data_IF_784676264355
#
_entry.id   IF_784676264355
#
_cell.length_a   1.000
_cell.length_b   1.000
_cell.length_c   1.000
_cell.angle_alpha   90.00
_cell.angle_beta   90.00
_cell.angle_gamma   90.00
#
_symmetry.space_group_name_H-M   'P 1'
#
loop_
_entity.id
_entity.type
_entity.pdbx_description
1 polymer ?
#
# COMPACT_ATOMS: atom_id res chain seq x y z
N UNK A 1 17.32 -3.65 -69.46
CA UNK A 1 18.50 -3.32 -68.46
C UNK A 1 17.72 -3.65 -66.77
N UNK A 2 17.99 -4.78 -66.75
CA UNK A 2 18.69 -5.24 -65.19
C UNK A 2 18.85 -4.73 -64.03
N UNK A 3 18.69 -5.10 -62.78
CA UNK A 3 18.27 -6.47 -62.16
C UNK A 3 18.19 -6.65 -60.59
N UNK A 4 17.19 -7.14 -60.16
CA UNK A 4 16.82 -7.52 -58.92
C UNK A 4 17.93 -8.00 -58.27
N UNK A 5 18.08 -7.94 -56.79
CA UNK A 5 18.73 -9.16 -56.27
C UNK A 5 17.71 -9.67 -55.06
N UNK A 6 18.19 -10.98 -54.90
CA UNK A 6 16.80 -11.90 -54.00
C UNK A 6 17.09 -11.99 -52.63
N UNK A 7 16.17 -12.61 -51.98
CA UNK A 7 16.20 -12.83 -50.84
C UNK A 7 17.24 -13.99 -50.60
N UNK A 8 17.77 -13.70 -49.15
CA UNK A 8 18.41 -14.63 -48.00
C UNK A 8 17.48 -15.06 -47.22
N UNK A 9 17.32 -16.71 -47.23
CA UNK A 9 16.06 -17.56 -45.85
C UNK A 9 16.92 -18.21 -45.48
N UNK A 10 17.64 -17.73 -43.62
CA UNK A 10 18.17 -18.64 -42.97
C UNK A 10 17.36 -19.84 -42.49
N UNK A 11 17.58 -20.92 -42.82
CA UNK A 11 16.91 -22.23 -42.53
C UNK A 11 17.65 -22.72 -41.01
N UNK A 12 17.04 -22.89 -39.96
CA UNK A 12 17.51 -23.32 -38.70
C UNK A 12 16.77 -24.30 -38.96
N UNK A 13 17.52 -25.52 -38.22
CA UNK A 13 17.33 -27.02 -38.35
C UNK A 13 16.95 -27.43 -37.20
N UNK A 14 15.09 -27.60 -37.12
CA UNK A 14 14.51 -28.01 -36.17
C UNK A 14 14.79 -30.22 -36.25
N UNK A 15 15.10 -30.32 -35.03
CA UNK A 15 15.27 -31.65 -34.25
C UNK A 15 14.16 -32.31 -34.13
N UNK A 16 13.45 -33.28 -35.35
CA UNK A 16 12.41 -33.81 -34.31
C UNK A 16 12.97 -35.46 -34.31
N UNK A 17 12.61 -35.48 -33.19
CA UNK A 17 12.53 -36.52 -32.17
C UNK A 17 10.87 -37.50 -32.07
N UNK A 18 11.18 -38.18 -32.87
CA UNK A 18 10.35 -39.25 -32.88
C UNK A 18 10.07 -40.97 -32.09
N UNK A 19 8.96 -40.66 -31.51
CA UNK A 19 8.35 -41.25 -30.80
C UNK A 19 7.42 -42.38 -31.43
N UNK A 20 7.35 -43.90 -30.91
CA UNK A 20 6.79 -44.59 -31.84
C UNK A 20 5.32 -45.00 -31.09
N UNK A 21 3.85 -45.37 -31.67
CA UNK A 21 2.82 -45.36 -31.04
C UNK A 21 2.57 -46.44 -30.70
N UNK A 22 1.57 -46.44 -29.64
CA UNK A 22 -0.06 -46.90 -29.63
C UNK A 22 0.43 -48.48 -29.12
N UNK A 23 0.25 -49.57 -28.48
CA UNK A 23 -0.69 -50.61 -28.07
C UNK A 23 -2.15 -50.28 -27.08
N UNK A 24 -3.09 -50.98 -27.91
CA UNK A 24 -4.38 -50.91 -27.09
C UNK A 24 -5.01 -52.25 -26.84
N UNK A 25 -5.07 -52.23 -25.00
CA UNK A 25 -6.17 -53.13 -24.20
C UNK A 25 -6.40 -52.39 -23.03
N UNK A 26 -7.77 -52.47 -22.57
CA UNK A 26 -8.84 -52.98 -22.93
C UNK A 26 -9.34 -53.39 -21.41
N UNK A 27 -10.30 -52.57 -20.58
CA UNK A 27 -11.05 -52.94 -20.01
C UNK A 27 -11.02 -53.54 -18.16
N UNK A 28 -12.24 -52.76 -17.48
CA UNK A 28 -12.59 -52.92 -16.25
C UNK A 28 -12.24 -53.34 -15.13
N UNK A 29 -12.10 -52.53 -14.18
CA UNK A 29 -12.40 -52.48 -12.90
C UNK A 29 -11.88 -53.94 -11.78
N UNK A 30 -11.48 -54.01 -11.15
CA UNK A 30 -12.07 -53.87 -9.66
C UNK A 30 -10.93 -54.04 -8.49
N UNK A 31 -11.68 -53.30 -7.25
CA UNK A 31 -10.89 -53.73 -5.80
C UNK A 31 -9.60 -53.89 -5.56
N UNK A 32 -8.64 -53.62 -4.60
CA UNK A 32 -7.85 -54.38 -3.58
C UNK A 32 -7.28 -53.49 -2.45
N UNK A 33 -7.56 -53.34 -1.58
CA UNK A 33 -7.25 -52.86 -0.31
C UNK A 33 -5.93 -53.67 0.14
N UNK A 34 -4.59 -53.30 0.26
CA UNK A 34 -3.76 -53.65 1.62
C UNK A 34 -2.79 -52.63 0.99
N UNK A 35 -1.65 -52.23 1.99
CA UNK A 35 -1.38 -52.32 3.62
C UNK A 35 -0.34 -51.17 3.88
N UNK A 36 -0.51 -51.34 5.57
CA UNK A 36 0.33 -50.64 6.10
C UNK A 36 2.14 -50.68 5.49
N UNK A 37 2.60 -49.68 6.29
CA UNK A 37 4.31 -50.01 6.75
C UNK A 37 4.24 -48.46 7.38
N UNK A 38 3.99 -48.26 9.22
CA UNK A 38 5.39 -47.36 9.56
C UNK A 38 4.90 -48.20 11.04
N UNK A 39 5.99 -48.85 12.20
CA UNK A 39 5.97 -49.61 13.42
C UNK A 39 6.01 -48.70 14.39
N UNK A 40 6.05 -49.39 15.74
CA UNK A 40 4.80 -48.84 16.78
C UNK A 40 5.84 -48.14 17.98
N UNK A 41 5.25 -47.44 19.17
CA UNK A 41 6.02 -46.93 20.39
C UNK A 41 4.64 -46.96 21.49
N UNK A 42 3.77 -47.56 21.74
CA UNK A 42 3.29 -48.35 22.67
C UNK A 42 2.56 -47.25 23.76
N UNK A 43 0.96 -47.38 23.45
CA UNK A 43 0.18 -46.89 24.68
C UNK A 43 -0.15 -47.55 26.21
N UNK A 44 0.24 -46.83 27.59
CA UNK A 44 -0.66 -47.15 28.56
C UNK A 44 -2.10 -45.85 29.31
N UNK A 45 -3.46 -46.94 28.58
CA UNK A 45 -4.47 -46.03 29.18
C UNK A 45 -4.09 -46.01 30.76
N UNK A 46 -4.97 -45.03 31.87
CA UNK A 46 -5.98 -45.22 32.31
C UNK A 46 -6.69 -43.82 33.11
N UNK A 47 -7.40 -43.63 32.85
CA UNK A 47 -8.86 -42.22 33.56
C UNK A 47 -7.98 -41.25 34.40
N UNK A 48 -8.33 -39.98 34.04
CA UNK A 48 -10.05 -39.40 34.37
C UNK A 48 -9.98 -37.86 34.39
N UNK A 49 -10.97 -37.70 34.03
CA UNK A 49 -11.75 -36.36 33.83
C UNK A 49 -11.18 -34.81 33.87
N UNK A 50 -10.98 -34.21 33.01
CA UNK A 50 -11.71 -33.17 32.12
C UNK A 50 -11.56 -32.38 31.10
N UNK A 51 -12.57 -31.29 30.52
CA UNK A 51 -13.14 -31.04 29.08
C UNK A 51 -11.91 -30.29 28.94
N UNK A 52 -10.99 -30.02 28.56
CA UNK A 52 -10.03 -28.87 27.43
C UNK A 52 -10.28 -29.29 26.40
N UNK A 53 -10.19 -28.29 25.53
CA UNK A 53 -10.61 -27.67 23.75
C UNK A 53 -9.26 -27.48 23.77
N UNK A 54 -8.53 -28.35 22.73
CA UNK A 54 -7.09 -28.08 22.25
C UNK A 54 -7.27 -27.23 21.13
N UNK A 55 -6.29 -25.91 21.55
CA UNK A 55 -6.79 -24.73 20.79
C UNK A 55 -5.39 -25.09 19.88
N UNK A 56 -5.94 -24.56 18.54
CA UNK A 56 -5.01 -24.89 17.38
C UNK A 56 -4.36 -24.26 17.19
N UNK A 57 -2.79 -23.02 17.76
CA UNK A 57 -2.30 -22.28 17.78
C UNK A 57 -2.15 -21.91 16.27
N UNK A 58 -2.93 -20.52 16.39
CA UNK A 58 -2.57 -19.65 14.66
C UNK A 58 -2.26 -18.11 16.54
N UNK A 59 -1.37 -17.69 16.17
CA UNK A 59 -0.91 -16.45 16.32
C UNK A 59 -2.03 -15.25 16.08
N UNK A 60 -2.88 -14.84 16.62
CA UNK A 60 -3.62 -13.61 16.31
C UNK A 60 -2.97 -12.27 17.14
N UNK A 61 -2.75 -11.87 15.92
CA UNK A 61 -2.22 -10.45 16.26
C UNK A 61 -2.56 -9.69 17.42
N UNK A 62 -1.19 -9.00 18.21
CA UNK A 62 -0.94 -8.74 19.46
C UNK A 62 -2.31 -8.03 20.05
N UNK A 63 -3.64 -7.84 20.64
CA UNK A 63 -4.11 -6.91 20.91
C UNK A 63 -3.84 -5.86 21.80
N UNK A 64 -3.08 -4.68 21.19
CA UNK A 64 -2.45 -3.79 21.52
C UNK A 64 -3.38 -3.17 22.86
N UNK A 65 -3.26 -3.38 23.65
CA UNK A 65 -3.76 -2.68 24.43
C UNK A 65 -4.52 -0.90 24.51
N UNK A 66 -6.18 -0.89 24.35
CA UNK A 66 -6.44 0.68 24.19
C UNK A 66 -5.95 1.54 25.29
N UNK A 67 -4.94 2.20 24.94
CA UNK A 67 -4.66 3.90 25.25
C UNK A 67 -6.01 3.59 25.66
N UNK A 68 -6.69 4.46 26.73
CA UNK A 68 -7.91 5.04 27.29
C UNK A 68 -7.76 6.82 26.32
N UNK A 69 -7.48 6.60 25.13
CA UNK A 69 -7.68 8.20 24.69
C UNK A 69 -8.80 9.06 25.16
N UNK A 70 -8.22 10.01 25.90
CA UNK A 70 -9.65 11.29 25.78
C UNK A 70 -9.76 11.84 25.24
N UNK A 71 -10.54 11.37 24.03
CA UNK A 71 -11.29 12.16 23.04
C UNK A 71 -11.44 13.65 23.12
N UNK A 72 -12.33 13.78 24.38
CA UNK A 72 -12.58 14.92 24.84
C UNK A 72 -11.17 16.38 24.95
N UNK A 73 -10.16 15.65 24.71
CA UNK A 73 -9.09 16.69 24.54
C UNK A 73 -8.93 17.31 22.90
N UNK A 74 -9.14 16.45 21.72
CA UNK A 74 -8.52 16.60 20.64
C UNK A 74 -10.09 18.05 20.13
N UNK A 75 -9.38 18.84 19.37
CA UNK A 75 -10.47 19.61 18.99
C UNK A 75 -10.89 19.58 17.96
N UNK A 76 -12.25 19.55 17.21
CA UNK A 76 -12.81 19.28 16.30
C UNK A 76 -13.20 20.34 15.31
N UNK A 77 -13.10 20.31 14.29
CA UNK A 77 -13.13 21.01 12.54
C UNK A 77 -12.04 20.50 12.01
N UNK A 78 -11.25 19.24 12.07
CA UNK A 78 -10.21 18.75 11.27
C UNK A 78 -10.42 18.72 9.97
N UNK A 79 -11.88 19.11 9.65
CA UNK A 79 -12.17 18.59 7.85
C UNK A 79 -11.85 19.69 6.93
N UNK A 80 -11.55 19.23 5.97
CA UNK A 80 -10.69 20.01 4.62
C UNK A 80 -12.27 20.83 4.00
N UNK A 81 -13.49 20.72 4.69
CA UNK A 81 -14.62 21.83 4.47
C UNK A 81 -14.66 22.74 3.95
N UNK A 82 -14.26 23.66 3.79
CA UNK A 82 -13.64 25.33 3.58
C UNK A 82 -14.02 25.20 1.57
N UNK A 83 -14.55 25.44 1.34
CA UNK A 83 -14.73 25.48 -0.32
C UNK A 83 -14.45 26.60 -0.40
N UNK A 84 -13.20 26.17 -1.42
CA UNK A 84 -11.84 27.14 -1.57
C UNK A 84 -11.95 27.08 -3.22
N UNK A 85 -12.76 28.31 -4.03
CA UNK A 85 -12.55 28.34 -5.47
C UNK A 85 -11.87 28.07 -6.50
N UNK A 86 -11.37 26.87 -6.99
CA UNK A 86 -10.19 26.65 -7.77
C UNK A 86 -9.50 25.78 -7.24
N UNK A 87 -10.05 25.36 -5.88
CA UNK A 87 -8.49 23.88 -5.02
C UNK A 87 -7.02 24.91 -4.87
N UNK A 88 -6.74 26.08 -4.68
CA UNK A 88 -5.10 26.47 -4.89
C UNK A 88 -4.59 24.86 -3.72
N UNK A 89 -3.18 25.42 -4.35
CA UNK A 89 -1.92 24.66 -3.34
C UNK A 89 -1.74 25.52 -2.34
N UNK A 90 -1.83 25.23 -0.98
CA UNK A 90 -1.00 25.86 -0.29
C UNK A 90 0.03 25.73 -0.01
N UNK A 91 1.29 26.74 0.36
CA UNK A 91 2.40 26.65 0.57
C UNK A 91 3.06 25.36 1.10
N UNK A 92 3.86 24.93 1.08
CA UNK A 92 4.58 23.54 1.60
C UNK A 92 3.58 22.43 0.88
N UNK A 93 3.39 22.28 0.21
CA UNK A 93 3.05 20.68 -0.52
C UNK A 93 3.87 20.57 -1.50
N UNK A 94 4.97 20.68 -1.72
CA UNK A 94 5.74 20.56 -3.18
C UNK A 94 6.71 19.25 -2.85
N UNK A 95 6.62 18.50 -1.71
CA UNK A 95 7.70 17.74 -1.03
C UNK A 95 7.01 16.04 -0.69
N UNK A 96 7.28 15.30 -0.91
CA UNK A 96 7.14 14.21 0.17
C UNK A 96 7.33 14.23 1.68
N UNK A 97 5.61 13.98 2.22
CA UNK A 97 5.44 14.00 3.56
C UNK A 97 5.91 12.34 3.96
N UNK A 98 6.30 11.98 5.08
CA UNK A 98 6.43 10.32 5.21
C UNK A 98 6.07 11.07 7.22
N UNK A 99 5.32 9.51 7.56
CA UNK A 99 5.18 9.19 8.98
C UNK A 99 5.58 8.09 9.64
N UNK A 100 6.73 8.19 10.53
CA UNK A 100 6.60 7.23 11.76
C UNK A 100 5.78 6.32 12.37
N UNK A 101 5.77 5.47 12.09
CA UNK A 101 4.85 4.41 13.36
C UNK A 101 4.38 4.73 14.79
N UNK A 102 5.47 6.07 15.55
CA UNK A 102 5.69 6.56 16.38
C UNK A 102 5.31 7.90 16.71
N UNK A 103 4.70 8.48 15.54
CA UNK A 103 3.99 9.24 15.07
C UNK A 103 4.57 11.03 14.96
N UNK A 104 6.17 10.63 14.52
CA UNK A 104 6.69 11.77 14.27
C UNK A 104 6.79 12.26 12.61
N UNK A 105 6.40 13.11 12.05
CA UNK A 105 6.51 13.97 10.57
C UNK A 105 7.55 14.80 10.11
N UNK A 106 8.08 14.12 8.86
CA UNK A 106 9.01 14.29 8.43
C UNK A 106 8.67 14.56 7.24
N UNK A 107 9.40 15.48 6.31
CA UNK A 107 9.76 15.94 4.66
C UNK A 107 10.50 15.06 4.14
N UNK A 108 10.54 14.84 2.98
CA UNK A 108 11.69 13.79 1.89
C UNK A 108 11.52 15.14 0.63
N UNK A 109 13.05 15.43 0.19
CA UNK A 109 13.16 15.89 -0.74
C UNK A 109 13.55 15.12 -2.01
N UNK A 110 13.19 14.60 -2.88
CA UNK A 110 13.21 13.95 -3.75
C UNK A 110 14.51 14.17 -4.92
N UNK A 111 15.06 15.74 -4.87
CA UNK A 111 16.03 16.63 -5.52
C UNK A 111 17.26 16.21 -5.19
N UNK A 112 17.68 16.00 -3.68
CA UNK A 112 18.72 16.63 -2.95
C UNK A 112 18.85 14.86 -1.80
N UNK A 113 17.60 14.26 -2.14
CA UNK A 113 17.55 12.76 -1.75
C UNK A 113 17.88 13.01 0.56
N UNK A 114 16.94 14.72 0.50
CA UNK A 114 17.47 14.60 2.11
C UNK A 114 16.00 14.59 2.56
N UNK A 115 16.19 13.93 4.21
CA UNK A 115 15.12 14.25 5.16
C UNK A 115 15.42 15.32 5.68
N UNK A 116 14.08 16.09 6.18
CA UNK A 116 14.12 17.19 7.54
C UNK A 116 12.33 16.62 8.41
N UNK A 117 12.88 16.69 9.35
CA UNK A 117 11.91 16.64 10.58
C UNK A 117 11.23 17.38 10.58
N UNK A 118 10.07 17.54 10.38
CA UNK A 118 8.93 18.44 10.35
C UNK A 118 8.78 18.84 12.56
N UNK A 119 8.29 17.48 13.27
CA UNK A 119 7.80 17.56 14.23
C UNK A 119 7.22 16.25 14.58
N UNK A 120 7.19 15.92 16.19
CA UNK A 120 6.19 14.76 16.46
C UNK A 120 4.81 15.55 16.69
N UNK A 121 3.55 14.15 16.49
CA UNK A 121 2.16 14.90 16.83
C UNK A 121 1.90 14.88 17.75
N UNK A 122 0.82 15.79 18.55
CA UNK A 122 0.16 15.25 19.70
C UNK A 122 -1.07 14.97 19.40
N UNK A 123 -1.86 13.96 19.53
CA UNK A 123 -3.25 13.08 19.09
C UNK A 123 -3.70 12.64 20.24
N UNK A 124 -3.87 13.38 21.21
CA UNK A 124 -4.84 12.71 22.23
C UNK A 124 -4.02 11.66 23.03
N UNK A 125 -2.62 11.72 22.95
CA UNK A 125 -1.58 10.91 23.66
C UNK A 125 -1.43 9.05 22.59
N UNK A 126 -2.24 9.40 21.33
CA UNK A 126 -1.90 8.03 20.15
C UNK A 126 -0.46 8.37 19.77
N UNK A 127 0.18 7.03 19.52
CA UNK A 127 1.13 7.25 18.90
C UNK A 127 1.63 6.00 17.63
N UNK A 128 0.74 5.08 17.70
CA UNK A 128 0.47 3.80 16.41
C UNK A 128 -0.07 4.22 15.47
N UNK A 129 0.32 4.52 14.30
CA UNK A 129 0.03 5.34 13.28
C UNK A 129 -0.20 4.19 12.28
N UNK A 130 -1.00 4.59 11.35
CA UNK A 130 -0.93 3.35 10.09
C UNK A 130 -0.66 3.90 9.01
N UNK A 131 -1.15 4.85 8.44
CA UNK A 131 -1.44 5.12 6.79
C UNK A 131 -1.28 7.26 7.04
N UNK A 132 -1.01 7.96 6.14
CA UNK A 132 -0.86 8.93 5.65
C UNK A 132 -0.80 9.52 4.48
N UNK A 133 -2.18 10.36 3.99
CA UNK A 133 -2.40 11.42 2.62
C UNK A 133 -2.38 12.55 3.21
N UNK A 134 -2.09 13.20 2.49
CA UNK A 134 -1.75 14.39 2.40
C UNK A 134 -2.69 15.95 1.24
N UNK A 135 -3.46 16.56 2.02
CA UNK A 135 -4.43 17.70 1.24
C UNK A 135 -3.57 18.68 0.27
N UNK A 136 -4.49 19.24 -0.72
CA UNK A 136 -3.86 20.46 -1.10
C UNK A 136 -3.63 21.63 -0.31
N UNK A 137 -4.52 21.42 0.98
CA UNK A 137 -4.59 22.90 1.95
C UNK A 137 -3.16 22.62 2.95
N UNK A 138 -2.11 21.60 2.46
CA UNK A 138 -0.86 21.20 3.62
C UNK A 138 -1.64 20.49 5.05
N UNK A 139 -2.29 19.71 4.76
CA UNK A 139 -3.36 18.96 5.79
C UNK A 139 -2.61 17.61 5.70
N UNK A 140 -1.95 17.23 6.81
CA UNK A 140 -2.01 15.42 6.96
C UNK A 140 -2.72 15.07 7.61
N UNK A 141 -3.59 13.92 6.98
CA UNK A 141 -4.49 13.28 7.35
C UNK A 141 -3.76 12.02 7.48
N UNK A 142 -4.10 11.43 8.88
CA UNK A 142 -3.54 10.74 10.03
C UNK A 142 -4.38 9.42 10.10
N UNK A 143 -4.32 7.83 9.91
CA UNK A 143 -4.95 7.36 10.40
C UNK A 143 -4.25 6.52 11.52
N UNK A 144 -4.66 6.14 12.77
CA UNK A 144 -4.10 4.92 13.58
C UNK A 144 -4.56 4.01 13.71
N UNK A 145 -3.82 2.90 14.33
CA UNK A 145 -3.64 1.57 14.36
C UNK A 145 -5.01 1.39 14.57
N UNK A 146 -5.90 2.05 15.40
CA UNK A 146 -7.24 2.18 16.05
C UNK A 146 -8.39 1.95 14.76
N UNK A 147 -7.98 2.89 13.82
CA UNK A 147 -8.88 2.71 12.72
C UNK A 147 -9.21 4.25 12.95
N UNK A 148 -8.63 5.23 13.70
CA UNK A 148 -8.88 6.26 13.81
C UNK A 148 -8.50 7.50 13.09
N UNK A 149 -9.75 8.81 12.08
CA UNK A 149 -8.40 9.33 11.54
C UNK A 149 -8.70 10.48 11.84
N UNK A 150 -7.42 11.25 12.02
CA UNK A 150 -7.26 12.76 12.41
C UNK A 150 -6.14 13.62 11.52
N UNK A 151 -6.56 14.95 11.82
CA UNK A 151 -5.85 15.99 10.85
C UNK A 151 -4.47 16.56 11.39
N UNK A 152 -3.45 16.91 10.70
CA UNK A 152 -2.38 18.12 11.42
C UNK A 152 -2.46 18.60 9.89
N UNK A 153 -1.82 19.98 10.07
CA UNK A 153 -1.40 21.26 9.66
C UNK A 153 -0.08 21.20 9.85
N UNK A 154 0.41 20.76 8.53
CA UNK A 154 1.97 20.90 8.13
C UNK A 154 2.70 22.25 8.35
N UNK A 155 1.57 22.93 8.43
CA UNK A 155 2.38 25.30 8.28
C UNK A 155 2.31 24.76 10.06
N UNK A 156 1.94 24.68 10.76
CA UNK A 156 1.99 24.52 11.90
C UNK A 156 3.46 24.66 12.71
N UNK A 157 3.73 25.62 13.22
CA UNK A 157 5.54 25.74 13.65
C UNK A 157 5.73 24.83 15.10
N UNK A 158 4.60 24.58 15.42
CA UNK A 158 4.68 24.21 16.92
C UNK A 158 5.18 22.41 16.82
N UNK A 159 6.05 22.31 17.75
CA UNK A 159 6.93 20.90 18.09
C UNK A 159 6.55 20.14 19.49
N UNK A 160 5.30 19.67 19.90
CA UNK A 160 4.82 18.37 18.59
C UNK A 160 3.90 19.48 18.19
N UNK A 161 3.01 19.20 16.84
CA UNK A 161 1.91 19.88 16.45
C UNK A 161 0.64 19.10 17.00
N UNK A 162 -0.50 19.81 17.48
CA UNK A 162 -1.54 18.85 17.56
C UNK A 162 -2.33 18.61 16.88
N UNK A 163 -2.67 17.33 16.36
CA UNK A 163 -3.87 17.17 15.35
C UNK A 163 -5.03 17.70 15.89
N UNK A 164 -6.16 17.52 15.09
CA UNK A 164 -7.65 17.68 14.82
C UNK A 164 -8.28 16.84 14.48
N UNK A 165 -9.48 16.26 15.36
CA UNK A 165 -10.76 15.93 14.80
C UNK A 165 -11.47 16.53 13.59
N UNK A 166 -11.37 15.47 12.60
CA UNK A 166 -12.00 15.88 11.42
C UNK A 166 -13.80 15.24 12.34
N UNK A 167 -14.24 14.46 12.15
CA UNK A 167 -15.15 14.18 12.29
C UNK A 167 -15.97 12.71 11.43
N UNK A 168 -14.63 12.49 11.56
CA UNK A 168 -14.41 11.25 10.55
C UNK A 168 -15.04 10.17 11.09
N UNK A 169 -16.38 9.02 10.99
CA UNK A 169 -16.68 7.99 11.85
C UNK A 169 -16.61 6.99 10.52
N UNK A 170 -15.95 5.61 10.55
CA UNK A 170 -15.97 4.96 10.23
C UNK A 170 -17.14 3.92 10.50
N UNK A 171 -17.87 3.88 9.89
CA UNK A 171 -18.99 2.57 9.83
C UNK A 171 -18.81 1.52 8.71
N UNK A 172 -17.85 2.08 8.49
CA UNK A 172 -17.78 0.53 6.77
C UNK A 172 -17.00 -0.48 7.54
N UNK A 173 -17.39 -1.86 7.60
CA UNK A 173 -16.36 -3.12 7.86
C UNK A 173 -15.38 -3.40 7.36
N UNK A 174 -15.59 -3.18 5.64
CA UNK A 174 -14.44 -3.23 4.47
C UNK A 174 -13.23 -2.52 5.06
N UNK A 175 -13.43 -1.23 5.65
CA UNK A 175 -11.70 -0.68 6.05
C UNK A 175 -11.62 -0.05 7.52
N UNK A 176 -11.24 -0.97 8.45
CA UNK A 176 -11.26 -1.13 9.81
C UNK A 176 -9.50 -0.47 9.47
N UNK A 177 -9.04 -0.43 9.06
CA UNK A 177 -7.70 0.13 8.43
C UNK A 177 -7.49 0.72 6.52
N UNK A 178 -7.02 1.55 6.49
CA UNK A 178 -6.85 1.57 5.25
C UNK A 178 -5.56 2.18 4.99
N UNK A 179 -4.91 2.19 3.63
CA UNK A 179 -3.86 2.66 3.12
C UNK A 179 -4.51 4.11 2.15
N UNK A 180 -3.97 5.37 2.34
CA UNK A 180 -4.58 6.01 1.41
C UNK A 180 -3.80 7.12 0.63
N UNK A 181 -4.56 8.14 0.07
CA UNK A 181 -3.71 9.13 -0.86
C UNK A 181 -4.72 9.78 -1.23
N UNK A 182 -4.33 11.27 -1.38
CA UNK A 182 -5.39 12.15 -2.28
C UNK A 182 -5.32 12.35 -3.78
N UNK A 183 -6.38 12.44 -4.64
CA UNK A 183 -6.07 11.94 -5.61
C UNK A 183 -6.97 13.22 -6.34
N UNK A 184 -6.08 13.79 -7.31
CA UNK A 184 -6.84 15.11 -8.26
C UNK A 184 -8.51 14.57 -8.62
N UNK A 185 -9.40 15.10 -8.87
CA UNK A 185 -10.22 14.41 -10.23
C UNK A 185 -10.15 14.69 -11.17
N UNK A 186 -9.43 15.38 -11.80
CA UNK A 186 -8.56 15.54 -13.67
C UNK A 186 -7.64 16.76 -13.68
N UNK A 187 -7.23 16.92 -14.48
CA UNK A 187 -6.22 17.67 -15.06
C UNK A 187 -7.20 19.36 -15.05
N UNK A 188 -8.36 18.99 -15.22
CA UNK A 188 -9.25 20.34 -15.44
C UNK A 188 -9.81 20.76 -14.17
N UNK A 189 -10.45 19.99 -13.30
CA UNK A 189 -10.66 19.80 -11.89
C UNK A 189 -9.51 19.46 -10.52
N UNK A 190 -8.67 20.59 -10.50
CA UNK A 190 -7.82 20.62 -9.51
C UNK A 190 -8.01 19.65 -8.09
N UNK A 191 -9.21 19.80 -7.17
CA UNK A 191 -10.14 19.29 -6.05
C UNK A 191 -9.91 17.90 -6.00
N UNK A 192 -9.49 17.61 -5.11
CA UNK A 192 -9.00 16.17 -4.56
C UNK A 192 -9.74 15.59 -3.72
N UNK A 193 -9.81 14.02 -3.69
CA UNK A 193 -10.55 13.19 -2.55
C UNK A 193 -9.82 12.35 -2.28
N UNK A 194 -9.77 12.06 -0.58
CA UNK A 194 -8.66 11.44 -0.39
C UNK A 194 -9.29 9.26 -0.58
N UNK A 195 -8.57 8.96 -1.76
CA UNK A 195 -9.13 7.48 -1.75
C UNK A 195 -8.62 6.36 -0.92
N UNK A 196 -8.79 5.49 -0.42
CA UNK A 196 -8.51 4.25 0.40
C UNK A 196 -8.89 2.95 0.35
N UNK A 197 -7.71 1.92 -0.07
CA UNK A 197 -7.85 0.90 -0.29
C UNK A 197 -7.80 0.24 1.52
N UNK A 198 -8.70 -0.85 1.25
CA UNK A 198 -8.62 -1.76 2.49
C UNK A 198 -7.27 -2.51 2.95
N UNK A 199 -6.64 -2.47 4.25
CA UNK A 199 -5.67 -3.00 4.94
C UNK A 199 -5.93 -4.05 5.85
N UNK A 200 -6.35 -5.46 5.28
CA UNK A 200 -6.62 -6.92 6.13
C UNK A 200 -4.92 -7.38 6.43
N UNK A 201 -4.45 -7.52 5.14
CA UNK A 201 -2.98 -8.50 5.40
C UNK A 201 -2.37 -8.13 3.75
N UNK A 202 -1.17 -8.05 3.68
CA UNK A 202 -0.66 -8.17 2.44
C UNK A 202 -0.37 -9.32 1.65
N UNK A 203 -0.41 -10.64 2.20
CA UNK A 203 -0.97 -12.02 1.25
C UNK A 203 -1.72 -12.28 1.26
N UNK A 204 -3.20 -11.93 1.83
CA UNK A 204 -4.48 -12.03 1.37
C UNK A 204 -4.97 -11.95 -0.31
N UNK A 205 -4.91 -12.55 -0.91
CA UNK A 205 -4.99 -12.01 -2.38
C UNK A 205 -6.20 -13.31 -2.85
N UNK A 206 -7.10 -12.61 -3.41
CA UNK A 206 -7.99 -13.75 -4.07
C UNK A 206 -9.35 -12.18 -4.70
N UNK A 207 -10.24 -13.37 -5.47
CA UNK A 207 -11.16 -12.74 -5.90
C UNK A 207 -12.23 -11.60 -5.13
N UNK A 208 -12.17 -10.58 -4.84
CA UNK A 208 -13.19 -9.47 -3.90
C UNK A 208 -12.76 -9.89 -2.67
N UNK A 209 -11.31 -10.03 -2.26
CA UNK A 209 -10.72 -9.63 -0.95
C UNK A 209 -10.73 -8.56 0.14
N UNK A 210 -10.26 -7.62 -0.92
CA UNK A 210 -10.31 -6.25 -0.47
C UNK A 210 -11.37 -5.33 -0.82
N UNK A 211 -11.15 -4.19 -1.29
CA UNK A 211 -11.98 -2.96 -1.68
C UNK A 211 -11.26 -1.73 -1.80
N UNK A 212 -11.27 -0.82 -2.40
CA UNK A 212 -11.51 0.29 -3.16
C UNK A 212 -12.32 0.90 -2.27
N UNK A 213 -11.58 2.52 -1.74
CA UNK A 213 -12.87 3.50 -1.80
C UNK A 213 -12.64 4.54 -1.22
N UNK A 214 -13.47 5.92 -1.09
CA UNK A 214 -13.06 6.95 -1.57
C UNK A 214 -14.02 8.08 -0.05
N UNK A 215 -13.42 9.00 0.21
CA UNK A 215 -13.56 9.88 1.48
C UNK A 215 -13.84 10.42 0.51
N UNK A 216 -14.93 11.46 1.04
CA UNK A 216 -15.11 13.16 0.30
C UNK A 216 -14.69 14.27 1.46
N UNK A 217 -13.55 14.37 0.92
CA UNK A 217 -13.38 15.86 2.45
C UNK A 217 -13.91 16.91 2.91
N UNK A 218 -15.32 16.77 2.43
CA UNK A 218 -16.13 18.30 2.91
C UNK A 218 -17.46 17.29 3.98
N UNK A 219 -17.64 15.54 3.12
CA UNK A 219 -19.00 15.26 3.99
C UNK A 219 -18.49 14.09 4.85
N UNK A 220 -17.12 13.75 4.68
CA UNK A 220 -16.62 12.47 5.63
C UNK A 220 -16.93 11.36 5.69
N UNK A 221 -18.17 11.38 4.38
CA UNK A 221 -18.52 10.01 3.55
C UNK A 221 -17.28 8.94 2.80
N UNK A 222 -17.14 7.69 3.78
CA UNK A 222 -16.53 6.73 3.16
C UNK A 222 -17.13 6.20 2.66
N UNK A 223 -17.12 5.84 1.07
CA UNK A 223 -17.72 5.07 -0.13
C UNK A 223 -17.10 4.10 -0.69
N UNK A 224 -17.79 2.88 -0.95
CA UNK A 224 -16.96 2.02 -1.59
C UNK A 224 -17.03 2.20 -3.18
N UNK A 225 -16.36 1.73 -4.17
CA UNK A 225 -15.89 2.09 -5.32
C UNK A 225 -16.35 0.76 -5.79
N UNK A 226 -15.50 -0.15 -5.32
CA UNK A 226 -15.30 -1.78 -6.06
C UNK A 226 -14.72 -2.54 -5.17
N UNK A 227 -15.27 -3.95 -5.08
CA UNK A 227 -14.27 -4.94 -4.48
C UNK A 227 -12.77 -5.21 -5.81
N UNK A 228 -11.67 -5.37 -5.10
CA UNK A 228 -10.57 -5.32 -5.23
C UNK A 228 -9.60 -6.62 -5.26
N UNK A 229 -8.80 -7.36 -5.58
CA UNK A 229 -8.30 -9.22 -5.48
C UNK A 229 -7.27 -8.80 -4.28
N UNK A 230 -6.88 -7.28 -4.26
CA UNK A 230 -5.74 -7.38 -2.51
C UNK A 230 -6.31 -7.00 -1.39
N UNK A 231 -5.69 -7.92 -0.43
CA UNK A 231 -6.39 -7.08 0.84
C UNK A 231 -5.75 -6.15 1.65
N UNK A 232 -4.52 -5.42 1.29
CA UNK A 232 -4.24 -4.18 1.36
C UNK A 232 -2.97 -3.94 0.48
N UNK A 233 -3.13 -2.60 0.33
CA UNK A 233 -2.43 -1.76 -0.06
C UNK A 233 -1.54 -0.27 0.29
N UNK A 234 -0.49 0.69 -0.06
CA UNK A 234 -0.70 1.57 0.10
C UNK A 234 -1.13 2.75 -0.77
N UNK A 235 -1.60 3.65 -0.89
CA UNK A 235 -1.95 4.28 -1.98
C UNK A 235 -1.05 5.47 -2.81
N UNK A 236 -1.28 5.69 -3.64
CA UNK A 236 -0.52 7.31 -3.61
C UNK A 236 -1.56 7.95 -4.83
N UNK A 237 -1.54 9.21 -5.30
CA UNK A 237 -2.57 9.84 -6.48
C UNK A 237 -1.83 10.90 -6.92
N UNK A 238 -2.08 11.24 -8.24
CA UNK A 238 -0.93 12.03 -8.91
C UNK A 238 -2.31 13.69 -9.13
N UNK A 239 -1.47 14.22 -9.15
CA UNK A 239 -2.34 15.79 -9.92
C UNK A 239 -3.19 15.78 -10.99
N UNK A 240 -2.98 14.86 -12.22
CA UNK A 240 -3.30 14.47 -13.34
C UNK A 240 -4.59 13.64 -12.89
N UNK A 241 -4.74 12.90 -11.78
CA UNK A 241 -5.87 12.59 -11.34
C UNK A 241 -5.97 10.56 -11.12
N UNK A 242 -4.40 10.34 -11.23
CA UNK A 242 -3.86 8.33 -11.45
C UNK A 242 -4.45 8.11 -10.25
N UNK A 243 -4.44 6.92 -9.91
CA UNK A 243 -4.54 6.15 -8.57
C UNK A 243 -3.44 5.04 -9.09
N UNK A 244 -2.28 4.38 -7.87
CA UNK A 244 -1.86 3.50 -7.94
C UNK A 244 -1.85 3.06 -6.08
N UNK A 245 -1.32 1.72 -6.03
CA UNK A 245 -1.37 1.17 -5.16
C UNK A 245 -0.01 0.37 -5.27
N UNK A 246 0.46 0.34 -4.16
CA UNK A 246 1.64 -0.32 -3.56
C UNK A 246 1.10 -1.72 -2.78
N UNK A 247 1.07 -2.70 -3.44
CA UNK A 247 0.06 -4.58 -2.50
C UNK A 247 1.26 -5.47 -2.90
N UNK A 248 -0.01 -6.57 -2.01
CA UNK A 248 0.91 -7.66 -2.10
C UNK A 248 2.28 -7.78 -1.02
N UNK A 249 2.92 -9.00 -1.08
CA UNK A 249 4.07 -9.22 -0.19
C UNK A 249 5.08 -10.10 -0.85
N UNK A 250 4.40 -10.86 -1.94
CA UNK A 250 6.20 -11.09 -3.30
C UNK A 250 5.82 -12.02 -4.40
N UNK A 251 6.69 -11.24 -5.39
CA UNK A 251 7.01 -9.84 -4.76
C UNK A 251 5.64 -8.76 -4.97
N UNK A 252 5.40 -8.18 -4.41
CA UNK A 252 4.79 -6.84 -4.05
C UNK A 252 4.35 -6.06 -5.80
N UNK A 253 3.85 -5.46 -5.63
CA UNK A 253 2.85 -5.05 -6.68
C UNK A 253 3.08 -3.69 -7.02
N UNK A 254 3.17 -2.66 -7.96
CA UNK A 254 2.87 -0.98 -7.93
C UNK A 254 2.00 -1.87 -9.43
N UNK A 255 0.44 -1.02 -8.63
CA UNK A 255 -0.52 -1.16 -9.42
C UNK A 255 -1.38 0.07 -10.06
N UNK A 256 -2.25 0.37 -10.59
CA UNK A 256 -3.05 1.60 -11.38
C UNK A 256 -4.29 0.79 -11.56
N UNK A 257 -5.42 1.66 -10.64
CA UNK A 257 -6.37 1.43 -10.81
C UNK A 257 -7.00 2.35 -11.81
N UNK A 258 -8.44 2.31 -12.40
CA UNK A 258 -9.33 2.88 -12.59
C UNK A 258 -10.26 3.42 -11.13
N UNK A 259 -9.80 5.04 -10.76
CA UNK A 259 -9.95 5.32 -9.56
C UNK A 259 -11.98 4.95 -9.45
N UNK A 260 -12.70 5.29 -10.13
CA UNK A 260 -13.91 5.80 -10.93
C UNK A 260 -14.57 4.36 -10.91
N UNK A 261 -14.05 3.54 -11.11
CA UNK A 261 -14.23 1.66 -11.72
C UNK A 261 -13.98 0.67 -10.45
N UNK A 262 -13.05 1.08 -10.14
CA UNK A 262 -11.59 0.09 -9.28
C UNK A 262 -11.21 -1.16 -10.39
N UNK A 263 -11.13 -0.69 -11.71
CA UNK A 263 -10.31 -1.66 -12.83
C UNK A 263 -8.46 -1.56 -12.96
N UNK A 264 -8.79 -2.81 -12.99
CA UNK A 264 -6.94 -2.64 -12.73
C UNK A 264 -6.68 -2.42 -14.67
N UNK A 265 -5.59 -0.87 -14.24
CA UNK A 265 -5.52 -0.47 -15.46
C UNK A 265 -3.85 -1.04 -15.86
N UNK A 266 -3.32 -1.40 -15.32
CA UNK A 266 -1.85 -1.75 -15.50
C UNK A 266 -1.18 -2.06 -13.99
N UNK A 267 -0.27 -3.24 -14.01
CA UNK A 267 0.59 -3.55 -13.02
C UNK A 267 1.90 -3.76 -13.49
N UNK A 268 2.79 -3.58 -12.44
CA UNK A 268 4.39 -3.90 -12.31
C UNK A 268 5.13 -4.60 -11.01
N UNK A 269 5.29 -5.88 -11.78
CA UNK A 269 5.96 -6.36 -10.44
C UNK A 269 7.33 -5.38 -9.94
N UNK A 270 7.60 -5.73 -8.54
CA UNK A 270 8.60 -5.12 -7.73
C UNK A 270 9.59 -6.41 -7.28
N UNK A 271 10.09 -7.05 -8.09
CA UNK A 271 10.97 -8.28 -7.68
C UNK A 271 12.14 -8.09 -6.49
N UNK A 272 12.72 -6.96 -6.00
CA UNK A 272 13.58 -6.25 -5.42
C UNK A 272 13.33 -6.32 -4.20
N UNK A 273 12.18 -5.93 -3.97
CA UNK A 273 11.32 -5.99 -2.44
C UNK A 273 10.48 -6.74 -2.46
N UNK A 274 10.43 -7.35 -0.55
CA UNK A 274 9.65 -8.19 0.12
C UNK A 274 8.23 -7.26 0.91
N UNK A 275 7.34 -7.54 0.28
CA UNK A 275 6.32 -7.13 1.37
C UNK A 275 5.50 -7.37 2.59
N UNK A 276 6.38 -8.13 4.15
CA UNK A 276 6.28 -8.61 4.85
C UNK A 276 6.19 -7.89 6.16
N UNK A 277 6.83 -6.38 6.28
CA UNK A 277 7.01 -5.74 7.11
C UNK A 277 5.79 -4.59 6.51
N UNK A 278 6.54 -2.90 7.72
CA UNK A 278 6.02 -1.90 6.93
C UNK A 278 6.50 -1.03 5.90
N UNK A 279 5.82 -0.86 5.07
CA UNK A 279 5.44 0.11 3.25
C UNK A 279 4.76 1.41 3.46
N UNK A 280 5.11 1.87 2.77
CA UNK A 280 4.44 2.69 1.85
C UNK A 280 5.43 3.34 0.94
N UNK A 281 4.66 4.26 -0.38
CA UNK A 281 4.98 5.11 -1.07
C UNK A 281 4.41 5.89 -1.67
N UNK A 282 5.34 6.86 -2.06
CA UNK A 282 4.52 8.06 -3.18
C UNK A 282 4.99 8.60 -4.37
N UNK A 283 4.09 8.97 -5.25
CA UNK A 283 4.25 9.72 -6.16
C UNK A 283 5.06 10.96 -6.42
N UNK A 284 6.36 11.13 -7.01
CA UNK A 284 6.34 12.63 -7.58
C UNK A 284 7.56 12.96 -8.48
N UNK A 285 7.38 13.96 -9.26
CA UNK A 285 8.12 14.37 -10.06
C UNK A 285 8.04 13.43 -11.59
N UNK A 286 7.10 12.62 -11.70
CA UNK A 286 6.96 11.36 -12.60
C UNK A 286 7.46 9.99 -12.14
N UNK A 287 7.90 10.07 -11.04
CA UNK A 287 8.23 8.76 -10.66
C UNK A 287 7.82 7.93 -9.20
N UNK A 288 8.37 7.18 -8.62
CA UNK A 288 7.55 6.29 -7.54
C UNK A 288 9.03 6.52 -6.76
N UNK A 289 8.30 6.63 -5.34
CA UNK A 289 9.68 6.54 -4.12
C UNK A 289 8.90 5.51 -3.31
N UNK A 290 9.57 4.64 -2.85
CA UNK A 290 9.42 3.43 -2.20
C UNK A 290 10.15 3.61 -0.90
N UNK A 291 9.10 3.47 0.09
CA UNK A 291 9.65 3.41 1.74
C UNK A 291 9.28 2.31 1.93
N UNK A 292 10.65 1.17 2.18
CA UNK A 292 10.59 -0.27 2.61
C UNK A 292 10.91 -0.31 3.78
N UNK A 293 10.79 -1.40 4.77
CA UNK A 293 11.30 -1.58 5.68
C UNK A 293 12.14 -3.11 5.53
N UNK A 294 13.55 -2.96 5.44
CA UNK A 294 13.94 -4.27 4.93
C UNK A 294 14.04 -5.48 6.55
N UNK A 295 13.57 -5.46 7.09
CA UNK A 295 13.22 -6.71 8.61
C UNK A 295 12.16 -6.34 9.20
N UNK A 296 11.37 -7.16 9.20
CA UNK A 296 10.05 -7.17 10.45
C UNK A 296 9.80 -6.50 11.55
N UNK A 297 11.82 -6.23 12.36
CA UNK A 297 11.67 -5.04 13.27
C UNK A 297 12.22 -4.11 13.26
N UNK A 298 12.62 -3.95 11.62
CA UNK A 298 13.61 -2.61 11.38
C UNK A 298 13.29 -1.49 12.33
N UNK A 299 14.37 -0.63 12.63
CA UNK A 299 14.08 0.88 13.07
C UNK A 299 13.94 1.86 11.92
N UNK A 300 14.40 1.41 10.85
CA UNK A 300 14.42 2.30 9.66
C UNK A 300 14.02 2.25 8.17
N UNK A 301 13.65 2.76 7.00
CA UNK A 301 13.43 2.60 6.13
C UNK A 301 14.14 2.24 5.79
N UNK A 302 14.35 1.68 4.14
CA UNK A 302 15.25 1.96 3.21
C UNK A 302 14.42 3.06 2.00
N UNK A 303 15.02 3.55 1.04
CA UNK A 303 13.96 4.22 0.40
C UNK A 303 14.57 4.15 -1.16
N UNK A 304 13.46 3.35 -2.02
CA UNK A 304 13.89 2.58 -3.47
C UNK A 304 13.02 4.07 -4.41
N UNK A 305 14.03 4.26 -5.60
CA UNK A 305 13.80 5.18 -6.48
C UNK A 305 13.36 4.30 -8.02
N UNK A 306 11.89 4.28 -8.43
CA UNK A 306 11.27 3.80 -9.30
C UNK A 306 11.31 4.49 -10.59
N UNK A 307 12.40 5.05 -11.38
CA UNK A 307 11.83 5.96 -13.16
C UNK A 307 10.74 5.47 -13.79
N UNK A 308 9.37 5.68 -13.36
CA UNK A 308 8.62 5.40 -13.95
C UNK A 308 7.88 5.98 -15.06
N UNK A 309 8.30 6.87 -15.71
CA UNK A 309 7.91 8.19 -16.89
C UNK A 309 9.49 8.10 -17.26
N UNK A 310 10.22 7.08 -17.58
CA UNK A 310 11.63 7.01 -18.24
C UNK A 310 12.38 8.24 -19.06
N UNK A 311 12.19 8.93 -17.55
CA UNK A 311 12.94 10.66 -18.13
C UNK A 311 14.34 10.30 -17.89
N UNK A 312 14.92 9.21 -16.90
CA UNK A 312 16.09 9.46 -16.71
C UNK A 312 16.76 8.24 -17.90
N UNK A 313 16.19 7.41 -18.74
CA UNK A 313 16.40 6.92 -20.21
C UNK A 313 16.98 5.55 -19.27
N UNK A 314 16.57 5.49 -18.48
CA UNK A 314 16.84 3.84 -18.03
C UNK A 314 15.44 2.43 -17.33
N UNK A 315 14.31 3.37 -17.76
CA UNK A 315 13.29 2.69 -18.28
C UNK A 315 12.83 1.81 -17.05
N UNK A 316 11.80 2.16 -16.41
CA UNK A 316 11.30 1.61 -14.81
C UNK A 316 12.17 1.21 -14.47
N UNK A 317 13.29 1.59 -14.23
CA UNK A 317 14.80 0.98 -13.40
C UNK A 317 14.14 1.44 -11.97
N UNK A 318 14.46 0.51 -11.08
CA UNK A 318 14.18 0.35 -9.42
C UNK A 318 15.58 0.64 -9.08
N UNK A 319 16.07 1.63 -8.36
CA UNK A 319 17.31 1.62 -7.72
C UNK A 319 17.01 2.08 -6.10
N UNK A 320 17.63 1.16 -5.27
CA UNK A 320 18.07 1.79 -4.03
C UNK A 320 18.92 2.89 -3.92
N UNK A 321 18.30 4.39 -3.32
CA UNK A 321 19.07 5.74 -2.97
C UNK A 321 19.39 5.54 -1.55
N UNK A 322 18.94 5.26 -0.80
CA UNK A 322 18.83 5.04 0.39
C UNK A 322 18.56 4.26 1.33
N UNK A 323 19.95 3.35 1.84
CA UNK A 323 19.81 2.50 3.04
C UNK A 323 19.62 2.78 4.05
N UNK A 324 19.22 3.69 4.58
CA UNK A 324 18.99 4.16 6.34
C UNK A 324 18.32 4.92 6.27
N UNK A 325 16.91 5.30 6.25
CA UNK A 325 16.24 6.59 6.64
C UNK A 325 16.21 6.78 7.83
N UNK A 326 16.09 8.27 8.37
CA UNK A 326 16.28 8.20 9.97
C UNK A 326 15.02 7.81 10.26
N UNK A 327 14.19 6.97 9.96
CA UNK A 327 12.76 6.45 10.83
C UNK A 327 12.28 5.43 9.88
N UNK A 328 11.38 4.75 10.77
CA UNK A 328 10.70 3.54 10.09
C UNK A 328 9.22 4.48 9.45
N UNK A 329 9.31 4.35 8.18
CA UNK A 329 7.87 4.90 7.78
C UNK A 329 6.71 3.95 7.47
N UNK A 330 5.69 4.27 8.00
CA UNK A 330 4.86 3.62 7.81
C UNK A 330 3.37 4.26 6.82
N UNK A 331 3.62 5.65 6.59
CA UNK A 331 2.64 6.75 5.89
C UNK A 331 3.50 7.53 4.80
N UNK A 332 3.53 7.67 3.41
CA UNK A 332 3.99 8.49 2.78
C UNK A 332 2.70 9.20 2.05
N UNK A 333 2.93 10.76 2.13
CA UNK A 333 1.64 11.20 1.59
C UNK A 333 2.51 12.22 0.57
N UNK A 334 1.75 12.70 -0.33
CA UNK A 334 1.71 14.18 -1.38
C UNK A 334 0.48 14.37 -1.50
N UNK A 335 0.66 16.12 -1.48
CA UNK A 335 -0.44 16.55 -2.17
C UNK A 335 -0.67 16.17 -3.84
N UNK A 336 -1.94 16.50 -4.25
CA UNK A 336 -2.10 16.68 -5.64
C UNK A 336 -1.26 17.81 -6.60
N UNK A 337 -0.54 18.40 -5.40
CA UNK A 337 0.53 19.90 -5.81
C UNK A 337 1.78 19.33 -6.13
N UNK A 338 2.24 18.38 -5.72
CA UNK A 338 3.88 17.97 -6.25
C UNK A 338 3.26 18.10 -7.85
N UNK A 339 4.77 17.80 -8.52
CA UNK A 339 5.23 18.22 -9.86
C UNK A 339 4.43 16.79 -10.81
N UNK A 340 3.55 16.63 -12.19
CA UNK A 340 2.98 15.87 -12.62
C UNK A 340 3.89 14.69 -13.26
N UNK A 341 5.37 15.47 -13.60
CA UNK A 341 6.67 14.70 -14.67
C UNK A 341 7.72 15.16 -14.00
N UNK A 342 8.54 15.23 -14.72
CA UNK A 342 10.24 15.60 -14.86
C UNK A 342 10.63 16.98 -13.90
N UNK A 343 11.41 16.54 -13.03
CA UNK A 343 11.90 18.03 -12.36
C UNK A 343 13.13 18.24 -12.97
#
# INVERSE_FOLDING_TARGET
MLASPRALALACPLALALLPACGIFGGWDDDGTAGDDLPPGWFTETASTSAGSVDSGYDTFDTYATSEVNDSSIEPTGADDDPEAGCPCAPGTELIYVLSDSGTLWSFDPLDLHFARIADIKCGGMKSTFSMGVSRKARAWVQYQSGDLYTVDLNDPSDPIPCLDPGFENQNPKFPNFGMAFVANSVVDPCDKLHAHSAIAPDVIGEGVGALGVIDPQTLELSEIAPIDYGWGELTGTSTGRLFAYQGSAPPLLSEYDKGSGELLDVLPLPQLSSDSAFAFAWWGGDFYLFHDPNLFGSYSEVWHLDYDESDGMGQAMTKIISQAPIRVVGAGVSTCVPAGPV
#
